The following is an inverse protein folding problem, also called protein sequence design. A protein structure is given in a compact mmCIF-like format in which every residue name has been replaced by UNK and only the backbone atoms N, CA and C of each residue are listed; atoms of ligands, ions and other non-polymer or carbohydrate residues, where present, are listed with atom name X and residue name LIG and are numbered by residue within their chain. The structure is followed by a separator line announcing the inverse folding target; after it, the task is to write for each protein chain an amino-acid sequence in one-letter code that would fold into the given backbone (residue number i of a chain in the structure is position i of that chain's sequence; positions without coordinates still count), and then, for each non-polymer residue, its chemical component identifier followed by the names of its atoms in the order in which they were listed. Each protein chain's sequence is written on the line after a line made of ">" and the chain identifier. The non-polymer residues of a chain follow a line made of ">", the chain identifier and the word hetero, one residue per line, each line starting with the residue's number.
data_IF_709412296704
#
_entry.id   IF_709412296704
#
_cell.length_a   1.000
_cell.length_b   1.000
_cell.length_c   1.000
_cell.angle_alpha   90.00
_cell.angle_beta   90.00
_cell.angle_gamma   90.00
#
_symmetry.space_group_name_H-M   'P 1'
#
loop_
_entity.id
_entity.type
_entity.pdbx_description
1 polymer ?
#
# COMPACT_ATOMS: atom_id res chain seq x y z
N UNK A 1 -7.87 -4.09 -5.29
CA UNK A 1 -6.43 -3.46 -6.68
C UNK A 1 -7.86 -1.73 -6.60
N UNK A 2 -9.14 -2.32 -6.95
CA UNK A 2 -9.78 -0.91 -6.81
C UNK A 2 -9.94 -0.10 -5.70
N UNK A 3 -9.85 -0.53 -4.62
CA UNK A 3 -9.56 0.78 -3.26
C UNK A 3 -8.33 1.29 -3.50
N UNK A 4 -6.97 0.25 -3.73
CA UNK A 4 -5.55 1.15 -4.21
C UNK A 4 -5.58 2.45 -5.32
N UNK A 5 -6.00 2.09 -5.96
CA UNK A 5 -6.18 3.01 -7.15
C UNK A 5 -7.47 4.30 -6.82
N UNK A 6 -8.68 4.00 -5.67
CA UNK A 6 -9.20 5.17 -5.19
C UNK A 6 -8.36 5.89 -4.00
N UNK A 7 -7.42 5.44 -3.49
CA UNK A 7 -6.56 6.28 -2.83
C UNK A 7 -5.49 6.77 -3.58
N UNK A 8 -4.35 6.27 -4.25
CA UNK A 8 -3.82 6.86 -5.23
C UNK A 8 -4.15 7.69 -5.86
N UNK A 9 -5.26 7.72 -6.88
CA UNK A 9 -5.45 8.63 -7.80
C UNK A 9 -6.92 9.08 -7.34
N UNK A 10 -7.20 9.77 -5.94
CA UNK A 10 -8.09 10.53 -5.71
C UNK A 10 -7.87 11.60 -6.27
N UNK A 11 -8.77 12.62 -6.00
CA UNK A 11 -9.29 14.17 -6.81
C UNK A 11 -8.06 15.20 -6.40
N UNK A 12 -6.85 15.92 -7.01
CA UNK A 12 -6.50 16.86 -6.49
C UNK A 12 -5.02 15.52 -6.12
N UNK A 13 -4.82 14.21 -6.26
CA UNK A 13 -3.68 13.23 -5.99
C UNK A 13 -2.51 13.82 -6.47
N UNK A 14 -2.55 14.48 -7.75
CA UNK A 14 -1.10 14.86 -8.05
C UNK A 14 -0.49 15.96 -7.60
N UNK A 15 -1.67 17.34 -6.86
CA UNK A 15 -0.74 18.41 -6.19
C UNK A 15 -0.88 17.84 -4.23
N UNK A 16 -1.30 16.97 -3.94
CA UNK A 16 -0.66 16.30 -2.66
C UNK A 16 0.38 15.23 -2.89
N UNK A 17 0.23 14.85 -3.63
CA UNK A 17 1.60 13.69 -3.12
C UNK A 17 2.57 14.21 -3.61
N UNK A 18 3.97 14.22 -2.77
CA UNK A 18 5.07 14.40 -2.40
C UNK A 18 5.72 13.72 -3.68
N UNK A 19 6.58 15.13 -3.93
CA UNK A 19 7.31 15.06 -5.91
C UNK A 19 8.08 13.05 -5.31
N UNK A 20 9.27 13.04 -4.35
CA UNK A 20 9.65 11.37 -4.80
C UNK A 20 8.74 10.57 -4.36
N UNK A 21 7.29 10.60 -3.70
CA UNK A 21 6.27 9.74 -4.28
C UNK A 21 5.40 9.57 -5.34
N UNK A 22 5.58 10.57 -6.13
CA UNK A 22 5.59 10.98 -7.25
C UNK A 22 6.23 10.28 -8.43
N UNK A 23 7.35 9.91 -8.35
CA UNK A 23 8.71 8.78 -8.82
C UNK A 23 7.97 7.86 -8.98
N UNK A 24 7.46 7.06 -8.20
CA UNK A 24 7.20 5.49 -7.83
C UNK A 24 5.99 4.93 -7.84
N UNK A 25 4.68 6.22 -8.71
CA UNK A 25 3.42 5.99 -9.08
C UNK A 25 3.63 5.22 -10.08
N UNK A 26 4.20 5.40 -10.99
CA UNK A 26 4.02 4.54 -11.78
C UNK A 26 4.48 3.09 -12.21
N UNK A 27 5.22 2.79 -10.92
CA UNK A 27 5.99 1.31 -10.26
C UNK A 27 4.73 0.79 -9.94
N UNK A 28 4.02 1.43 -9.02
CA UNK A 28 3.05 0.86 -7.99
C UNK A 28 1.31 0.52 -9.14
N UNK A 29 1.50 1.43 -9.82
CA UNK A 29 0.36 1.03 -11.18
C UNK A 29 0.69 -0.11 -12.16
N UNK A 30 1.75 -0.21 -12.31
CA UNK A 30 2.45 -1.40 -12.93
C UNK A 30 2.34 -2.98 -12.50
N UNK A 31 2.74 -2.67 -10.64
CA UNK A 31 2.35 -3.55 -10.13
C UNK A 31 1.03 -4.15 -9.62
N UNK A 32 0.02 -3.28 -10.07
CA UNK A 32 -1.30 -3.70 -10.06
C UNK A 32 -2.04 -4.01 -11.44
N UNK A 33 -1.06 -3.52 -12.32
CA UNK A 33 -1.52 -4.01 -13.74
C UNK A 33 -1.08 -6.12 -13.29
N UNK A 34 0.41 -6.20 -13.49
CA UNK A 34 0.70 -7.52 -12.94
C UNK A 34 0.24 -8.38 -12.13
N UNK A 35 -0.54 -8.13 -11.09
CA UNK A 35 -1.64 -8.63 -10.33
C UNK A 35 -2.59 -9.19 -11.10
N UNK A 36 -2.92 -8.35 -11.64
CA UNK A 36 -4.34 -8.51 -12.59
C UNK A 36 -3.70 -10.25 -13.63
N UNK A 37 -2.68 -9.65 -14.09
CA UNK A 37 -2.21 -11.16 -15.27
C UNK A 37 -1.87 -12.41 -14.08
N UNK A 38 -1.45 -12.26 -13.16
CA UNK A 38 -1.24 -13.16 -12.34
C UNK A 38 -2.25 -13.82 -11.58
N UNK A 39 -3.32 -12.78 -11.61
CA UNK A 39 -4.61 -13.47 -10.97
C UNK A 39 -5.22 -14.09 -11.66
N UNK A 40 -5.13 -14.42 -12.93
CA UNK A 40 -5.89 -15.16 -14.14
C UNK A 40 -5.47 -16.34 -14.04
N UNK A 41 -4.04 -16.69 -13.66
CA UNK A 41 -3.00 -17.63 -14.03
C UNK A 41 -3.03 -18.59 -12.58
N UNK A 42 -3.14 -17.64 -11.31
CA UNK A 42 -3.15 -18.91 -10.57
C UNK A 42 -3.86 -17.60 -8.92
N UNK A 43 -5.07 -17.67 -8.77
CA UNK A 43 -6.19 -16.95 -7.92
C UNK A 43 -6.01 -17.64 -6.57
N UNK A 44 -5.63 -18.73 -6.25
CA UNK A 44 -5.26 -19.34 -4.82
C UNK A 44 -4.06 -18.63 -4.22
N UNK A 45 -2.83 -18.45 -4.92
CA UNK A 45 -1.58 -17.51 -4.44
C UNK A 45 -2.35 -16.01 -4.48
N UNK A 46 -3.18 -15.90 -5.35
CA UNK A 46 -3.36 -13.90 -5.26
C UNK A 46 -4.15 -13.85 -3.52
N UNK A 47 -5.03 -14.97 -3.33
CA UNK A 47 -6.06 -14.75 -2.22
C UNK A 47 -4.82 -15.37 -0.86
N UNK A 48 -4.28 -16.37 -0.86
CA UNK A 48 -3.50 -15.59 0.32
C UNK A 48 -2.35 -14.81 0.23
N UNK A 49 -2.22 -14.21 -0.15
CA UNK A 49 -1.05 -13.14 -0.37
C UNK A 49 -1.76 -11.83 -0.23
N UNK A 50 -2.96 -11.74 -0.74
CA UNK A 50 -4.05 -10.66 -0.64
C UNK A 50 -4.60 -11.06 1.08
N UNK A 51 -4.80 -12.01 1.21
CA UNK A 51 -4.93 -12.08 3.16
C UNK A 51 -3.99 -11.68 4.06
N UNK A 52 -2.81 -11.78 3.65
CA UNK A 52 -1.68 -11.40 4.30
C UNK A 52 -1.65 -9.28 4.35
N UNK A 53 -1.85 -8.98 3.12
CA UNK A 53 -1.52 -7.71 2.79
C UNK A 53 -3.08 -6.83 3.57
N UNK A 54 -4.41 -7.78 3.66
CA UNK A 54 -5.32 -7.10 4.34
C UNK A 54 -5.43 -7.00 6.04
N UNK A 55 -4.39 -7.89 6.67
CA UNK A 55 -4.42 -7.76 7.95
C UNK A 55 -3.89 -6.87 8.05
N UNK A 56 -3.32 -6.13 7.43
CA UNK A 56 -2.21 -4.79 7.43
C UNK A 56 -2.70 -3.22 7.44
N UNK A 57 -3.30 -3.90 5.69
CA UNK A 57 -4.28 -2.75 5.01
C UNK A 57 -5.84 -2.01 5.99
N UNK A 58 -6.69 -3.35 6.39
CA UNK A 58 -7.41 -2.73 7.16
C UNK A 58 -7.19 -2.34 8.42
N UNK A 59 -6.44 -2.22 9.69
CA UNK A 59 -6.55 -1.50 10.67
C UNK A 59 -5.71 -0.08 10.40
N UNK A 60 -5.04 0.05 9.23
CA UNK A 60 -5.14 1.12 8.54
C UNK A 60 -5.69 2.33 7.64
N UNK A 61 -6.50 1.39 7.24
CA UNK A 61 -7.69 2.29 6.82
C UNK A 61 -8.56 3.12 7.86
N UNK A 62 -9.10 1.96 8.72
CA UNK A 62 -9.86 2.31 10.53
C UNK A 62 -9.10 3.64 11.09
N UNK A 63 -7.55 3.57 11.22
CA UNK A 63 -6.96 4.10 11.49
C UNK A 63 -6.99 5.72 10.98
N UNK A 64 -6.27 5.49 9.60
CA UNK A 64 -6.48 6.63 8.41
C UNK A 64 -8.35 7.34 8.73
N UNK A 65 -8.95 6.59 8.66
CA UNK A 65 -10.63 7.39 8.81
C UNK A 65 -11.02 7.88 10.16
N UNK A 66 -10.42 7.68 10.99
CA UNK A 66 -10.74 8.23 12.59
C UNK A 66 -9.97 9.29 12.27
N UNK A 67 -7.90 9.56 12.42
CA UNK A 67 -7.38 10.66 12.50
C UNK A 67 -8.05 12.02 11.60
N UNK A 68 -7.98 10.86 10.00
CA UNK A 68 -8.62 12.48 8.85
C UNK A 68 -9.83 12.95 9.51
N UNK A 69 -10.76 12.61 10.28
CA UNK A 69 -11.72 13.68 10.57
C UNK A 69 -11.46 14.20 11.58
N UNK A 70 -10.54 14.34 12.11
CA UNK A 70 -10.28 15.19 12.97
C UNK A 70 -8.61 16.11 12.67
N UNK A 71 -8.55 16.12 11.10
CA UNK A 71 -7.27 16.61 10.23
C UNK A 71 -6.36 16.10 11.44
N UNK A 72 -6.10 15.41 12.09
CA UNK A 72 -4.63 14.89 12.65
C UNK A 72 -3.75 13.34 11.65
N UNK A 73 -4.03 13.95 10.89
CA UNK A 73 -3.09 12.48 10.45
C UNK A 73 -1.56 12.09 10.21
N UNK A 74 -0.87 11.78 11.18
CA UNK A 74 0.51 12.33 11.62
C UNK A 74 1.62 11.82 10.60
N UNK A 75 2.94 12.07 10.31
CA UNK A 75 3.93 11.89 9.17
C UNK A 75 3.93 10.18 9.07
N UNK A 76 3.52 9.37 10.22
CA UNK A 76 4.10 8.33 10.05
C UNK A 76 2.98 7.35 9.86
N UNK A 77 1.90 7.57 10.02
CA UNK A 77 0.68 7.13 9.28
C UNK A 77 0.57 7.34 7.99
N UNK A 78 0.91 8.48 6.98
CA UNK A 78 0.81 8.65 5.91
C UNK A 78 2.06 7.52 5.38
N UNK A 79 3.07 7.54 6.16
CA UNK A 79 4.65 7.08 5.25
C UNK A 79 4.10 5.53 5.73
N UNK A 80 3.52 5.11 6.71
CA UNK A 80 3.07 3.39 6.55
C UNK A 80 1.85 3.24 5.01
N UNK A 81 1.40 4.65 4.80
CA UNK A 81 0.28 4.10 3.88
C UNK A 81 1.06 3.59 2.48
N UNK A 82 2.66 4.71 2.28
CA UNK A 82 3.66 4.42 1.21
C UNK A 82 4.22 3.09 1.66
N UNK A 83 4.25 2.53 2.32
CA UNK A 83 4.84 0.95 3.22
C UNK A 83 4.07 0.14 2.35
N UNK A 84 2.98 -0.22 2.45
CA UNK A 84 1.73 -0.68 2.20
C UNK A 84 1.68 -0.79 0.39
N UNK A 85 1.92 0.17 -0.42
CA UNK A 85 2.43 0.18 -1.70
C UNK A 85 3.68 -0.52 -2.08
N UNK A 86 4.49 -0.26 -1.44
CA UNK A 86 5.66 -1.52 -1.62
C UNK A 86 5.73 -2.56 -1.04
N UNK A 87 4.94 -2.96 0.02
CA UNK A 87 4.33 -4.65 0.25
C UNK A 87 3.74 -5.08 -1.11
N UNK A 88 2.69 -4.33 -1.66
CA UNK A 88 2.26 -4.58 -2.75
C UNK A 88 3.36 -5.12 -3.75
N UNK A 89 3.87 -4.22 -4.36
CA UNK A 89 5.12 -4.48 -4.93
C UNK A 89 6.03 -5.62 -4.99
N UNK A 90 5.85 -5.69 -3.48
CA UNK A 90 7.21 -7.17 -3.09
C UNK A 90 6.30 -8.42 -3.28
N UNK A 91 4.74 -8.08 -2.64
CA UNK A 91 4.07 -9.48 -3.13
C UNK A 91 3.42 -10.20 -4.10
N UNK A 92 3.15 -9.17 -5.10
CA UNK A 92 2.60 -8.97 -6.46
C UNK A 92 3.63 -8.95 -7.77
N UNK A 93 4.66 -8.19 -7.63
CA UNK A 93 5.66 -8.37 -8.46
C UNK A 93 6.94 -7.86 -8.06
N UNK A 94 7.67 -9.37 -7.60
CA UNK A 94 9.11 -8.99 -7.21
C UNK A 94 9.81 -8.43 -8.17
N UNK A 95 9.59 -8.60 -10.01
CA UNK A 95 10.58 -8.62 -10.71
C UNK A 95 10.54 -6.78 -10.83
N UNK A 96 9.73 -5.80 -10.17
CA UNK A 96 9.61 -4.35 -10.16
C UNK A 96 10.98 -3.84 -8.97
N UNK A 97 11.14 -4.92 -8.33
CA UNK A 97 12.06 -4.54 -7.35
C UNK A 97 11.51 -3.83 -5.86
N UNK A 98 11.68 -3.03 -5.08
CA UNK A 98 11.70 -2.27 -3.87
C UNK A 98 12.69 -1.30 -3.77
N UNK A 99 12.89 -0.56 -3.42
CA UNK A 99 13.50 0.66 -3.18
C UNK A 99 13.81 0.57 -1.76
N UNK A 100 13.03 0.13 -0.58
CA UNK A 100 13.40 -0.46 0.70
C UNK A 100 12.70 -2.13 1.07
N UNK A 101 13.30 -2.29 1.78
CA UNK A 101 13.07 -3.64 1.50
C UNK A 101 12.36 -4.13 2.99
N UNK A 102 10.79 -4.38 2.39
CA UNK A 102 9.59 -4.59 2.93
C UNK A 102 9.35 -6.12 3.20
N UNK A 103 8.11 -6.56 4.22
CA UNK A 103 7.72 -7.55 4.56
C UNK A 103 6.51 -7.44 5.38
N UNK A 104 6.00 -8.78 5.22
CA UNK A 104 4.36 -8.55 6.02
C UNK A 104 5.02 -8.20 7.32
N UNK A 105 6.36 -9.03 7.64
CA UNK A 105 6.20 -9.34 9.69
C UNK A 105 7.05 -7.79 9.61
N UNK A 106 8.01 -7.10 8.90
CA UNK A 106 8.50 -6.17 9.71
C UNK A 106 7.44 -4.66 10.10
N UNK A 107 6.29 -4.72 8.51
CA UNK A 107 5.26 -3.56 8.57
C UNK A 107 4.43 -4.29 9.69
N UNK A 108 4.54 -5.39 10.48
CA UNK A 108 2.97 -5.61 11.21
C UNK A 108 4.10 -4.92 12.72
N UNK A 109 5.09 -5.37 12.63
CA UNK A 109 6.11 -4.20 13.89
C UNK A 109 6.04 -3.52 13.74
N UNK A 110 6.38 -2.38 12.56
CA UNK A 110 6.10 -1.16 12.38
C UNK A 110 4.72 -0.37 13.03
N UNK A 111 3.45 -1.33 12.25
CA UNK A 111 2.43 -0.80 12.88
C UNK A 111 2.32 -0.64 13.87
N UNK A 112 2.46 -1.48 15.09
CA UNK A 112 2.34 -1.88 16.64
C UNK A 112 2.80 0.17 16.86
N UNK A 113 4.28 0.31 16.70
CA UNK A 113 4.61 1.79 17.01
C UNK A 113 3.42 2.87 16.10
N UNK A 114 3.21 2.86 15.00
CA UNK A 114 2.21 3.78 14.07
C UNK A 114 0.70 3.75 15.46
N UNK A 115 0.77 2.88 15.90
CA UNK A 115 -1.17 3.03 17.09
C UNK A 115 -0.61 3.55 18.64
N UNK A 116 0.85 3.61 18.93
CA UNK A 116 0.68 4.37 20.23
C UNK A 116 0.64 5.56 20.12
#
# INVERSE_FOLDING_TARGET
>A
IRAQLARLLAPGWLARTPWERLQHLPRYLKAAGLRLEKLRTDPQRDQRLAAELAALEQPFRRELGARSRNGAVSPELDQFGWLLEELRVSLFAQELRTPVPVSVKRLARLWQSVRR
#
